data_IF_273957238806
#
_entry.id   IF_273957238806
#
_cell.length_a   1.000
_cell.length_b   1.000
_cell.length_c   1.000
_cell.angle_alpha   90.00
_cell.angle_beta   90.00
_cell.angle_gamma   90.00
#
_symmetry.space_group_name_H-M   'P 1'
#
loop_
_entity.id
_entity.type
_entity.pdbx_description
1 polymer ?
#
# COMPACT_ATOMS: atom_id res chain seq x y z
N UNK A 1 -6.25 6.47 28.24
CA UNK A 1 -7.29 6.34 27.09
C UNK A 1 -7.27 5.33 26.19
N UNK A 2 -8.51 4.28 26.32
CA UNK A 2 -8.49 3.41 25.45
C UNK A 2 -9.07 3.92 23.94
N UNK A 3 -8.01 3.41 23.51
CA UNK A 3 -8.40 3.51 21.64
C UNK A 3 -9.18 2.56 21.16
N UNK A 4 -9.87 2.91 21.26
CA UNK A 4 -11.37 2.35 20.55
C UNK A 4 -11.09 1.94 18.70
N UNK A 5 -10.72 1.28 18.69
CA UNK A 5 -10.01 0.49 17.43
C UNK A 5 -11.32 0.56 16.38
N UNK A 6 -11.55 1.70 15.46
CA UNK A 6 -12.83 1.53 14.97
C UNK A 6 -13.28 1.33 13.83
N UNK A 7 -13.65 -0.05 13.80
CA UNK A 7 -13.77 -1.28 12.98
C UNK A 7 -14.98 -0.71 11.72
N UNK A 8 -15.01 0.55 11.45
CA UNK A 8 -15.82 1.33 10.24
C UNK A 8 -15.56 2.12 9.38
N UNK A 9 -14.08 2.03 9.59
CA UNK A 9 -12.92 3.00 8.58
C UNK A 9 -12.92 2.04 7.19
N UNK A 10 -13.57 2.71 6.25
CA UNK A 10 -12.96 1.97 5.02
C UNK A 10 -11.79 1.96 4.60
N UNK A 11 -11.35 0.62 3.99
CA UNK A 11 -9.88 0.38 3.41
C UNK A 11 -9.28 1.68 2.61
N UNK A 12 -10.41 1.73 1.75
CA UNK A 12 -10.15 2.90 1.17
C UNK A 12 -9.43 3.86 1.72
N UNK A 13 -9.90 4.63 3.02
CA UNK A 13 -9.42 5.68 3.59
C UNK A 13 -8.07 5.37 4.37
N UNK A 14 -7.33 4.32 4.72
CA UNK A 14 -6.04 3.88 4.97
C UNK A 14 -4.94 4.22 3.96
N UNK A 15 -5.45 3.86 2.61
CA UNK A 15 -4.27 4.28 1.16
C UNK A 15 -4.78 5.82 1.15
N UNK A 16 -5.91 6.40 0.71
CA UNK A 16 -5.87 7.44 0.64
C UNK A 16 -5.11 8.56 1.30
N UNK A 17 -4.83 8.20 3.03
CA UNK A 17 -4.25 8.90 3.60
C UNK A 17 -3.05 8.99 3.78
N UNK A 18 -2.20 7.55 3.10
CA UNK A 18 -0.83 7.12 2.91
C UNK A 18 -0.28 8.19 1.79
N UNK A 19 -1.21 7.74 0.77
CA UNK A 19 -1.11 8.77 -0.53
C UNK A 19 -0.54 10.24 -0.46
N UNK A 20 -2.10 10.57 0.27
CA UNK A 20 -1.72 11.98 0.86
C UNK A 20 -0.90 12.72 1.92
N UNK A 21 0.14 11.54 2.42
CA UNK A 21 1.23 11.71 3.14
C UNK A 21 2.51 11.87 2.35
N UNK A 22 2.62 10.91 1.24
CA UNK A 22 3.57 10.32 0.60
C UNK A 22 3.67 11.48 -0.67
N UNK A 23 2.36 12.38 -1.00
CA UNK A 23 2.79 13.37 -2.24
C UNK A 23 3.25 14.86 -1.21
N UNK A 24 2.62 14.78 0.48
CA UNK A 24 3.75 16.00 0.92
C UNK A 24 4.66 16.15 1.12
N UNK A 25 5.29 14.72 1.39
CA UNK A 25 6.81 14.27 1.34
C UNK A 25 7.30 14.73 0.19
N UNK A 26 7.17 14.86 -1.34
CA UNK A 26 7.54 14.86 -2.09
C UNK A 26 7.55 16.04 -2.50
N UNK A 27 6.34 17.04 -2.33
CA UNK A 27 6.57 18.16 -1.83
C UNK A 27 6.93 19.54 -1.63
N UNK A 28 7.12 18.25 0.04
CA UNK A 28 8.61 19.00 0.70
C UNK A 28 9.83 18.98 0.36
N UNK A 29 10.00 18.35 -1.09
CA UNK A 29 11.23 18.14 -1.49
C UNK A 29 12.09 17.06 -1.16
N UNK A 30 11.37 15.64 -0.40
CA UNK A 30 11.81 14.64 -0.42
C UNK A 30 11.97 14.22 -1.69
N UNK A 31 13.42 13.30 -2.01
CA UNK A 31 13.29 12.47 -2.99
C UNK A 31 13.07 11.07 -3.51
N UNK A 32 11.59 11.53 -3.27
CA UNK A 32 10.96 10.38 -3.65
C UNK A 32 9.58 10.79 -4.90
N UNK A 33 8.87 9.62 -5.27
CA UNK A 33 7.45 9.60 -5.73
C UNK A 33 6.94 8.61 -5.14
N UNK A 34 5.57 8.51 -5.86
CA UNK A 34 4.79 7.15 -5.36
C UNK A 34 3.29 7.13 -6.49
N UNK A 35 2.94 5.73 -6.17
CA UNK A 35 1.79 5.49 -7.03
C UNK A 35 0.92 4.56 -6.07
N UNK A 36 -0.39 4.72 -6.30
CA UNK A 36 -1.39 4.03 -5.24
C UNK A 36 -2.44 2.74 -6.11
N UNK A 37 -1.85 1.78 -6.02
CA UNK A 37 -2.83 0.33 -7.13
C UNK A 37 -3.68 0.32 -6.29
N UNK A 38 -5.01 0.88 -6.26
CA UNK A 38 -6.16 0.63 -5.73
C UNK A 38 -6.90 -1.42 -6.83
N UNK A 39 -6.19 -2.29 -6.24
CA UNK A 39 -7.19 -3.22 -6.62
C UNK A 39 -8.47 -3.68 -6.15
N UNK A 40 -9.18 -3.25 -5.12
CA UNK A 40 -10.10 -3.34 -4.29
C UNK A 40 -11.37 -2.91 -4.61
N UNK A 41 -11.36 -1.73 -5.68
CA UNK A 41 -12.57 -1.17 -6.17
C UNK A 41 -13.59 -2.75 -6.58
N UNK A 42 -15.00 -2.79 -5.61
CA UNK A 42 -16.14 -3.55 -6.26
C UNK A 42 -16.32 -3.11 -7.57
N UNK A 43 -15.79 -4.22 -8.58
CA UNK A 43 -16.29 -3.93 -9.99
C UNK A 43 -16.87 -5.39 -10.35
N UNK A 44 -17.65 -5.10 -11.02
CA UNK A 44 -18.66 -6.03 -12.01
C UNK A 44 -18.09 -7.02 -12.22
N UNK A 45 -18.37 -7.49 -13.54
CA UNK A 45 -18.39 -9.01 -13.57
C UNK A 45 -17.05 -8.81 -14.92
N UNK A 46 -17.90 -7.72 -15.75
CA UNK A 46 -17.00 -7.18 -17.15
C UNK A 46 -15.76 -6.47 -16.64
N UNK A 47 -15.89 -5.75 -15.21
CA UNK A 47 -14.86 -4.95 -14.89
C UNK A 47 -13.57 -5.33 -14.68
N UNK A 48 -13.73 -6.45 -14.20
CA UNK A 48 -13.00 -7.42 -13.35
C UNK A 48 -12.30 -7.97 -14.72
N UNK A 49 -12.94 -8.30 -15.34
CA UNK A 49 -12.17 -9.14 -16.75
C UNK A 49 -11.83 -8.25 -17.34
N UNK A 50 -11.80 -6.53 -17.86
CA UNK A 50 -11.46 -5.74 -18.30
C UNK A 50 -10.12 -5.46 -17.20
N UNK A 51 -9.98 -5.50 -16.41
CA UNK A 51 -8.75 -4.79 -15.15
C UNK A 51 -8.01 -5.99 -14.99
N UNK A 52 -8.45 -7.69 -15.33
CA UNK A 52 -7.16 -8.64 -15.48
C UNK A 52 -6.66 -8.45 -17.00
N UNK A 53 -7.30 -8.69 -17.75
CA UNK A 53 -6.52 -8.09 -19.22
C UNK A 53 -5.93 -7.23 -19.60
N UNK A 54 -6.21 -5.98 -19.03
CA UNK A 54 -5.23 -4.28 -18.90
C UNK A 54 -4.10 -4.48 -17.93
N UNK A 55 -3.79 -5.46 -17.54
CA UNK A 55 -2.78 -5.87 -16.73
C UNK A 55 -2.87 -5.77 -14.93
N UNK A 56 -4.25 -5.38 -14.41
CA UNK A 56 -4.22 -5.14 -12.83
C UNK A 56 -4.16 -6.48 -12.26
N UNK A 57 -2.81 -6.61 -11.62
CA UNK A 57 -2.80 -8.15 -11.57
C UNK A 57 -3.44 -8.27 -9.55
N UNK A 58 -3.61 -9.86 -10.11
CA UNK A 58 -4.06 -9.69 -8.30
C UNK A 58 -2.73 -10.00 -7.42
N UNK A 59 -3.33 -9.19 -5.95
CA UNK A 59 -2.31 -9.52 -5.14
C UNK A 59 -0.97 -8.35 -5.26
N UNK A 60 -1.31 -7.55 -5.96
CA UNK A 60 0.01 -6.75 -6.10
C UNK A 60 -0.29 -5.49 -4.90
N UNK A 61 0.88 -5.03 -3.83
CA UNK A 61 0.66 -4.15 -2.81
C UNK A 61 0.14 -3.25 -3.22
N UNK A 62 -0.55 -2.55 -2.20
CA UNK A 62 -0.93 -1.49 -2.33
C UNK A 62 -0.62 0.20 -2.82
N UNK A 63 0.32 -0.09 -2.59
CA UNK A 63 1.57 1.52 -2.50
C UNK A 63 2.80 0.96 -3.58
N UNK A 64 3.22 1.72 -4.53
CA UNK A 64 4.31 1.65 -4.48
C UNK A 64 5.13 3.25 -3.87
N UNK A 65 6.49 3.32 -3.39
CA UNK A 65 7.21 4.26 -3.47
C UNK A 65 8.61 3.88 -4.29
N UNK A 66 8.77 4.78 -4.90
CA UNK A 66 10.29 5.20 -5.60
C UNK A 66 10.74 5.89 -4.98
N UNK A 67 12.46 5.47 -4.38
CA UNK A 67 13.27 6.70 -3.95
C UNK A 67 14.47 6.65 -4.84
N UNK A 68 15.58 7.85 -4.50
CA UNK A 68 16.58 7.85 -5.12
C UNK A 68 17.70 6.50 -4.71
N UNK A 69 18.50 6.61 -6.06
CA UNK A 69 19.25 5.38 -5.93
C UNK A 69 18.43 4.06 -6.64
N UNK A 70 17.25 3.99 -7.13
CA UNK A 70 16.66 2.93 -8.14
C UNK A 70 16.38 2.02 -6.85
N UNK A 71 15.61 2.71 -5.61
CA UNK A 71 14.89 1.77 -4.35
C UNK A 71 13.45 1.80 -5.01
N UNK A 72 12.81 1.23 -4.95
CA UNK A 72 11.68 0.27 -5.00
C UNK A 72 11.02 -0.09 -3.73
N UNK A 73 10.36 0.52 -2.89
CA UNK A 73 9.34 0.09 -1.95
C UNK A 73 7.79 -0.27 -2.58
N UNK A 74 7.34 -1.44 -2.84
CA UNK A 74 6.07 -2.31 -2.51
C UNK A 74 5.98 -2.26 -1.23
N UNK A 75 4.50 -1.56 -0.73
CA UNK A 75 3.87 -1.52 0.72
C UNK A 75 2.56 -2.29 0.46
N UNK A 76 2.24 -3.32 1.26
CA UNK A 76 0.80 -3.64 1.40
C UNK A 76 0.22 -3.17 3.02
N UNK A 77 -0.82 -2.26 2.46
CA UNK A 77 -1.79 -2.23 3.82
C UNK A 77 -2.82 -3.00 4.25
N UNK A 78 -2.67 -3.16 5.76
CA UNK A 78 -3.55 -3.54 6.58
C UNK A 78 -4.47 -3.18 7.59
N UNK A 79 -5.16 -2.80 7.77
CA UNK A 79 -6.28 -2.60 8.55
C UNK A 79 -6.17 -3.51 10.24
N UNK A 80 -6.39 -3.51 11.47
CA UNK A 80 -6.19 -4.15 12.44
C UNK A 80 -6.53 -5.28 12.14
N UNK A 81 -7.46 -5.62 11.40
CA UNK A 81 -8.13 -7.22 11.57
C UNK A 81 -8.04 -7.57 9.89
N UNK A 82 -7.32 -6.94 9.51
CA UNK A 82 -6.76 -6.83 7.92
C UNK A 82 -5.84 -8.62 7.66
N UNK A 83 -6.05 -8.99 7.01
CA UNK A 83 -4.82 -10.32 6.64
C UNK A 83 -4.57 -10.92 4.89
N UNK A 84 -3.66 -10.92 5.12
CA UNK A 84 -2.90 -11.41 3.50
C UNK A 84 -3.97 -12.61 2.47
N UNK A 85 -4.73 -12.35 1.51
CA UNK A 85 -5.56 -12.85 0.74
C UNK A 85 -4.18 -13.92 0.45
N UNK A 86 -5.32 -15.25 -0.39
CA UNK A 86 -4.49 -16.13 -1.26
C UNK A 86 -3.52 -15.86 -2.14
N UNK A 87 -4.14 -14.60 -2.86
CA UNK A 87 -3.09 -14.20 -4.12
C UNK A 87 -1.64 -13.09 -3.22
N UNK A 88 -2.02 -12.48 -2.84
CA UNK A 88 -0.97 -11.67 -1.92
C UNK A 88 -0.12 -12.85 -1.27
N UNK A 89 -0.42 -13.95 -0.78
CA UNK A 89 0.83 -15.39 -0.08
C UNK A 89 0.98 -15.51 -1.44
N UNK A 90 0.84 -15.58 -2.17
CA UNK A 90 1.68 -16.58 -3.76
C UNK A 90 2.19 -15.03 -4.17
N UNK A 91 2.11 -14.08 -4.52
CA UNK A 91 2.34 -12.89 -5.29
C UNK A 91 3.56 -12.52 -4.44
N UNK A 92 3.38 -11.73 -2.76
CA UNK A 92 4.60 -11.54 -1.96
C UNK A 92 6.12 -11.99 -2.42
N UNK A 93 5.61 -13.52 -2.03
CA UNK A 93 7.01 -14.26 -2.23
C UNK A 93 7.84 -14.22 -3.35
N UNK A 94 6.93 -13.92 -4.17
CA UNK A 94 7.75 -14.24 -5.82
C UNK A 94 8.56 -12.63 -6.10
N UNK A 95 7.30 -11.71 -5.68
CA UNK A 95 8.27 -10.26 -5.74
C UNK A 95 9.53 -10.40 -4.71
N UNK A 96 9.67 -10.90 -3.80
CA UNK A 96 11.02 -11.08 -2.78
C UNK A 96 11.61 -11.69 -3.42
N UNK A 97 11.15 -12.86 -4.28
CA UNK A 97 12.37 -13.54 -4.59
C UNK A 97 12.95 -13.15 -5.80
N UNK A 98 12.52 -11.97 -6.70
CA UNK A 98 13.15 -11.11 -7.70
C UNK A 98 13.73 -10.23 -7.21
N UNK A 99 14.01 -9.79 -5.44
CA UNK A 99 14.68 -8.94 -5.21
C UNK A 99 14.47 -7.64 -5.02
N UNK A 100 13.09 -7.55 -5.06
CA UNK A 100 11.80 -6.20 -4.13
C UNK A 100 11.72 -6.27 -3.25
N UNK A 101 12.20 -5.22 -2.18
CA UNK A 101 11.35 -4.81 -1.07
C UNK A 101 9.88 -5.15 -1.36
N UNK A 102 8.87 -5.73 -0.59
CA UNK A 102 7.93 -5.81 0.00
C UNK A 102 7.58 -5.79 1.36
N UNK A 103 6.67 -4.82 1.87
CA UNK A 103 6.68 -4.51 3.52
C UNK A 103 5.09 -4.75 3.98
N UNK A 104 4.89 -5.41 4.78
CA UNK A 104 3.38 -4.97 4.95
C UNK A 104 3.30 -3.95 6.26
N UNK A 105 2.70 -2.93 5.82
CA UNK A 105 2.41 -1.90 7.12
C UNK A 105 1.11 -2.27 7.49
N UNK A 106 0.50 -1.96 8.76
CA UNK A 106 -0.42 -2.38 9.54
C UNK A 106 -0.63 -1.03 10.93
N UNK A 107 -1.92 -0.23 11.28
CA UNK A 107 -1.94 -0.01 12.08
C UNK A 107 -3.57 0.47 12.58
N UNK A 108 -3.78 0.78 14.00
CA UNK A 108 -5.55 1.16 14.03
C UNK A 108 -5.65 1.97 13.27
N UNK A 109 -5.04 3.38 12.73
CA UNK A 109 -5.91 4.32 11.58
C UNK A 109 -5.59 4.60 10.64
N UNK A 110 -6.06 5.47 9.75
CA UNK A 110 -5.20 5.96 8.70
C UNK A 110 -4.22 6.76 9.22
N UNK A 111 -4.03 7.76 9.74
CA UNK A 111 -3.02 8.62 10.33
C UNK A 111 -1.90 7.71 10.69
N UNK A 112 -1.99 6.89 12.06
CA UNK A 112 -1.25 5.94 12.30
C UNK A 112 -0.23 5.09 10.80
N UNK A 113 -1.00 4.93 9.74
CA UNK A 113 -0.87 3.81 9.14
C UNK A 113 0.43 4.84 8.32
N UNK A 114 -0.13 6.29 8.04
CA UNK A 114 0.77 7.18 6.86
C UNK A 114 2.07 7.21 8.26
N UNK A 115 1.94 7.73 9.09
CA UNK A 115 2.69 7.74 9.91
C UNK A 115 3.98 6.28 9.97
N UNK A 116 3.23 5.59 9.83
CA UNK A 116 4.19 4.05 9.42
C UNK A 116 4.84 4.16 8.35
N UNK A 117 4.18 4.64 7.45
CA UNK A 117 4.67 4.40 5.69
C UNK A 117 5.99 5.41 5.90
N UNK A 118 5.38 6.61 6.33
CA UNK A 118 6.72 7.64 6.66
C UNK A 118 7.97 7.37 6.85
N UNK A 119 7.62 6.53 8.05
CA UNK A 119 8.94 6.56 8.62
C UNK A 119 9.35 4.61 8.21
N UNK A 120 8.93 4.14 7.49
CA UNK A 120 9.54 3.31 6.76
C UNK A 120 10.26 4.14 5.47
N UNK A 121 9.78 5.04 4.66
CA UNK A 121 10.01 5.27 3.74
C UNK A 121 11.51 6.50 4.10
N UNK A 122 11.30 6.92 5.02
CA UNK A 122 12.32 8.13 5.49
C UNK A 122 13.59 7.11 5.69
N UNK A 123 13.67 5.65 6.54
CA UNK A 123 14.58 4.67 6.64
C UNK A 123 15.49 4.34 5.37
N UNK A 124 14.46 4.36 4.14
CA UNK A 124 15.65 4.23 2.92
C UNK A 124 16.27 5.72 1.74
N UNK A 125 15.84 6.89 2.85
CA UNK A 125 16.52 8.21 3.05
C UNK A 125 17.89 8.15 3.08
#
# INVERSE_FOLDING_TARGET
METRIVDTIPEWRYQAEVIARLHALEDAGLPITCAGDMNRAKRSRRERMEAKVTGLTAGEPDVRVYITGGILLSIELKTPKGSRSKAQKERHPKLQALGFTVITAKAPTPEELADEVERIVRSYL
#
